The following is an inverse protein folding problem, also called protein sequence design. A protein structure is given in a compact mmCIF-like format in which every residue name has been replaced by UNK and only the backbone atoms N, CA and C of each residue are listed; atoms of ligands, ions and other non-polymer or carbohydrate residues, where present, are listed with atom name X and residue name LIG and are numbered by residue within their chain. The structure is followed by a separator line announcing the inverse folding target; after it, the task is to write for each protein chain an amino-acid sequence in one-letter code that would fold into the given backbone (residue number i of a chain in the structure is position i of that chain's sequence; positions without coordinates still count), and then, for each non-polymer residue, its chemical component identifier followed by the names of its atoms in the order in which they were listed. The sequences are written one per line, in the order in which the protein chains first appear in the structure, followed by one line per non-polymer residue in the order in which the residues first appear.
data_IF_612059617568
#
_entry.id   IF_612059617568
#
_cell.length_a   1.000
_cell.length_b   1.000
_cell.length_c   1.000
_cell.angle_alpha   90.00
_cell.angle_beta   90.00
_cell.angle_gamma   90.00
#
_symmetry.space_group_name_H-M   'P 1'
#
loop_
_entity.id
_entity.type
_entity.pdbx_description
1 polymer ?
#
# COMPACT_ATOMS: atom_id res chain seq x y z
N UNK A 1 4.32 28.32 -14.26
CA UNK A 1 3.88 28.20 -12.72
C UNK A 1 2.86 26.50 -12.58
N UNK A 2 2.33 26.26 -13.27
CA UNK A 2 1.30 25.16 -13.77
C UNK A 2 2.06 23.66 -13.36
N UNK A 3 2.88 23.26 -13.66
CA UNK A 3 3.22 21.78 -13.50
C UNK A 3 3.96 21.39 -12.25
N UNK A 4 4.75 22.87 -11.46
CA UNK A 4 4.88 22.27 -9.83
C UNK A 4 3.94 22.09 -9.02
N UNK A 5 3.06 22.96 -9.71
CA UNK A 5 1.69 22.44 -8.58
C UNK A 5 1.25 21.40 -8.71
N UNK A 6 0.49 20.70 -9.69
CA UNK A 6 0.04 19.83 -10.46
C UNK A 6 1.14 18.25 -9.97
N UNK A 7 2.74 18.55 -9.88
CA UNK A 7 3.39 17.31 -9.74
C UNK A 7 3.33 16.92 -8.24
N UNK A 8 3.00 18.11 -7.42
CA UNK A 8 2.90 18.49 -6.19
C UNK A 8 1.85 17.51 -5.62
N UNK A 9 0.64 18.47 -6.01
CA UNK A 9 -0.96 17.04 -6.28
C UNK A 9 -0.71 15.99 -6.03
N UNK A 10 -0.30 15.74 -7.30
CA UNK A 10 -0.07 14.26 -7.34
C UNK A 10 0.51 13.51 -6.73
N UNK A 11 2.01 13.65 -6.16
CA UNK A 11 2.41 13.47 -4.61
C UNK A 11 1.95 13.20 -3.35
N UNK A 12 1.02 14.50 -3.52
CA UNK A 12 0.25 14.26 -2.00
C UNK A 12 -1.05 12.96 -2.26
N UNK A 13 -1.40 12.83 -3.37
CA UNK A 13 -2.81 12.31 -3.69
C UNK A 13 -2.00 10.37 -4.02
N UNK A 14 -0.59 10.29 -3.89
CA UNK A 14 0.13 9.21 -4.02
C UNK A 14 0.38 8.86 -2.77
N UNK A 15 0.81 9.37 -1.67
CA UNK A 15 0.74 9.50 -0.55
C UNK A 15 -0.56 9.04 0.35
N UNK A 16 -1.61 9.82 0.10
CA UNK A 16 -2.46 9.66 0.64
C UNK A 16 -3.40 8.27 0.26
N UNK A 17 -3.12 8.09 -1.03
CA UNK A 17 -3.64 6.51 -1.58
C UNK A 17 -2.56 5.57 -1.03
N UNK A 18 -1.46 5.22 -0.68
CA UNK A 18 -0.64 4.95 -0.12
C UNK A 18 -1.28 4.18 1.27
N UNK A 19 -1.20 5.37 2.14
CA UNK A 19 -1.80 6.04 3.67
C UNK A 19 -3.06 4.49 3.36
N UNK A 20 -4.13 5.06 3.15
CA UNK A 20 -5.68 4.55 2.50
C UNK A 20 -5.51 2.81 2.33
N UNK A 21 -4.68 2.15 1.83
CA UNK A 21 -4.14 1.02 1.52
C UNK A 21 -3.42 0.04 2.38
N UNK A 22 -2.40 1.15 3.12
CA UNK A 22 -1.82 0.73 4.51
C UNK A 22 -2.58 0.32 5.50
N UNK A 23 -3.91 1.13 5.05
CA UNK A 23 -5.12 1.11 6.58
C UNK A 23 -5.80 -0.03 6.63
N UNK A 24 -6.19 -0.05 5.20
CA UNK A 24 -6.94 -0.97 4.57
C UNK A 24 -6.77 -2.46 4.55
N UNK A 25 -5.39 -2.65 4.11
CA UNK A 25 -4.35 -4.07 4.87
C UNK A 25 -4.66 -4.46 5.92
N UNK A 26 -4.46 -3.30 7.01
CA UNK A 26 -4.25 -3.45 8.37
C UNK A 26 -5.77 -4.03 8.87
N UNK A 27 -6.93 -3.05 8.72
CA UNK A 27 -8.27 -3.54 8.82
C UNK A 27 -8.60 -5.39 8.37
N UNK A 28 -8.47 -4.90 7.12
CA UNK A 28 -8.47 -6.66 6.43
C UNK A 28 -7.96 -7.32 7.77
N UNK A 29 -6.53 -7.33 7.51
CA UNK A 29 -6.04 -8.78 8.43
C UNK A 29 -6.70 -8.63 9.94
N UNK A 30 -6.16 -7.67 10.76
CA UNK A 30 -7.18 -7.78 11.65
C UNK A 30 -8.82 -8.53 11.85
N UNK A 31 -9.75 -8.14 10.51
CA UNK A 31 -10.69 -8.69 10.64
C UNK A 31 -10.69 -10.28 10.23
N UNK A 32 -9.92 -10.50 9.58
CA UNK A 32 -9.63 -11.90 9.06
C UNK A 32 -9.26 -12.81 10.14
N UNK A 33 -8.11 -12.36 10.98
CA UNK A 33 -7.67 -12.98 12.40
C UNK A 33 -8.46 -13.23 13.06
N UNK A 34 -9.57 -12.55 14.07
CA UNK A 34 -10.76 -12.62 14.25
C UNK A 34 -11.31 -13.36 13.56
N UNK A 35 -12.05 -13.40 12.38
CA UNK A 35 -12.89 -14.94 11.88
C UNK A 35 -12.10 -15.75 11.74
N UNK A 36 -10.94 -16.23 11.27
CA UNK A 36 -10.17 -17.32 11.41
C UNK A 36 -9.71 -18.06 12.68
N UNK A 37 -9.70 -16.98 13.58
CA UNK A 37 -10.15 -17.64 14.78
C UNK A 37 -10.97 -18.97 15.68
N UNK A 38 -12.68 -17.73 15.14
CA UNK A 38 -13.90 -18.01 15.42
C UNK A 38 -13.67 -19.39 14.49
N UNK A 39 -13.30 -19.61 13.55
CA UNK A 39 -14.04 -20.74 12.28
C UNK A 39 -12.95 -21.71 13.13
N UNK A 40 -12.00 -21.67 13.34
CA UNK A 40 -10.58 -22.83 14.11
C UNK A 40 -11.19 -23.03 15.81
N UNK A 41 -12.05 -22.32 16.46
CA UNK A 41 -12.44 -23.11 17.63
C UNK A 41 -13.72 -23.30 16.96
N UNK A 42 -14.15 -23.41 15.75
CA UNK A 42 -15.42 -23.85 15.51
C UNK A 42 -15.44 -25.54 15.07
N UNK A 43 -14.02 -25.15 14.05
CA UNK A 43 -13.75 -26.60 13.30
C UNK A 43 -12.93 -27.58 14.69
N UNK A 44 -13.26 -29.12 14.78
CA UNK A 44 -12.60 -29.81 15.50
C UNK A 44 -13.10 -29.05 17.25
N UNK A 45 -13.24 -28.69 17.16
CA UNK A 45 -14.08 -28.22 18.65
C UNK A 45 -15.51 -28.31 18.56
N UNK A 46 -16.70 -27.80 18.29
CA UNK A 46 -17.92 -27.48 18.34
C UNK A 46 -18.61 -28.50 17.81
N UNK A 47 -17.97 -28.97 16.48
CA UNK A 47 -18.45 -29.22 15.49
C UNK A 47 -17.80 -30.21 14.88
N UNK A 48 -17.80 -31.32 14.40
CA UNK A 48 -17.30 -32.56 14.11
C UNK A 48 -18.00 -33.58 13.78
N UNK A 49 -17.09 -34.65 13.32
CA UNK A 49 -17.50 -35.91 12.20
C UNK A 49 -17.76 -35.31 10.55
N UNK A 50 -18.13 -36.25 9.64
CA UNK A 50 -17.78 -35.67 8.09
C UNK A 50 -18.24 -34.72 7.36
N UNK A 51 -19.14 -34.16 7.94
CA UNK A 51 -19.37 -32.56 7.75
C UNK A 51 -18.71 -31.43 7.65
N UNK A 52 -18.30 -31.76 9.19
CA UNK A 52 -17.17 -30.80 9.72
C UNK A 52 -15.98 -31.04 8.49
N UNK A 53 -15.61 -32.61 8.86
CA UNK A 53 -14.81 -32.74 7.54
C UNK A 53 -14.37 -32.40 6.55
N UNK A 54 -15.60 -32.33 6.03
CA UNK A 54 -15.38 -31.83 4.19
C UNK A 54 -15.19 -30.24 3.99
N UNK A 55 -14.96 -29.57 5.34
CA UNK A 55 -14.75 -27.84 5.23
C UNK A 55 -13.12 -27.54 5.37
N UNK A 56 -11.74 -28.90 5.23
CA UNK A 56 -11.11 -28.69 5.93
C UNK A 56 -10.41 -28.32 4.66
N UNK A 57 -10.76 -28.95 3.31
CA UNK A 57 -9.89 -28.04 2.30
C UNK A 57 -10.21 -26.89 2.00
N UNK A 58 -11.74 -26.56 1.82
CA UNK A 58 -11.91 -25.01 1.25
C UNK A 58 -12.13 -24.24 2.53
N UNK A 59 -11.33 -24.44 3.85
CA UNK A 59 -10.97 -23.43 4.74
C UNK A 59 -9.72 -23.20 4.51
N UNK A 60 -8.78 -24.71 4.17
CA UNK A 60 -7.58 -23.96 3.76
C UNK A 60 -7.60 -23.50 2.49
N UNK A 61 -8.27 -23.47 1.56
CA UNK A 61 -8.19 -22.54 0.27
C UNK A 61 -8.70 -21.11 0.65
N UNK A 62 -9.42 -20.82 1.34
CA UNK A 62 -9.56 -19.81 1.73
C UNK A 62 -8.65 -18.82 2.41
N UNK A 63 -8.03 -19.59 3.54
CA UNK A 63 -7.01 -18.63 4.23
C UNK A 63 -5.85 -18.35 3.34
N UNK A 64 -5.38 -19.41 1.85
CA UNK A 64 -4.70 -18.85 1.20
C UNK A 64 -5.23 -17.99 0.42
N UNK A 65 -6.54 -17.77 0.12
CA UNK A 65 -6.78 -16.58 -1.30
C UNK A 65 -6.71 -15.41 -0.16
N UNK A 66 -7.05 -15.48 1.21
CA UNK A 66 -7.10 -13.89 1.94
C UNK A 66 -5.53 -13.47 1.95
N UNK A 67 -4.57 -14.22 2.32
CA UNK A 67 -3.29 -14.37 2.28
C UNK A 67 -2.50 -13.68 0.97
N UNK A 68 -3.50 -14.31 -0.11
CA UNK A 68 -3.03 -13.57 -1.47
C UNK A 68 -2.98 -11.97 -1.33
N UNK A 69 -4.61 -11.61 -1.01
CA UNK A 69 -5.27 -10.71 -0.52
C UNK A 69 -4.85 -9.64 -0.51
N UNK A 70 -4.22 -10.00 1.28
CA UNK A 70 -3.59 -9.23 2.17
C UNK A 70 -2.08 -9.19 1.38
N UNK A 71 -1.51 -9.62 1.65
CA UNK A 71 0.02 -9.57 0.28
C UNK A 71 -0.23 -8.76 -1.17
N UNK A 72 -1.40 -8.66 -1.73
CA UNK A 72 -1.16 -7.68 -2.79
C UNK A 72 -1.29 -6.65 -2.36
N UNK A 73 -2.21 -5.94 -1.00
CA UNK A 73 -2.59 -4.65 -0.71
C UNK A 73 -0.99 -4.41 0.25
N UNK A 74 0.06 -5.44 0.93
CA UNK A 74 1.12 -4.88 1.25
C UNK A 74 1.91 -4.26 0.32
N UNK A 75 2.11 -5.34 -1.27
CA UNK A 75 2.75 -4.62 -2.05
C UNK A 75 1.84 -3.25 -2.70
N UNK A 76 1.22 -3.01 -3.20
CA UNK A 76 0.20 -1.98 -3.73
C UNK A 76 1.13 -0.77 -2.90
N UNK A 77 0.58 -0.75 -1.54
CA UNK A 77 0.90 0.12 -0.29
C UNK A 77 2.19 0.59 -0.24
N UNK A 78 3.59 -0.76 -0.74
CA UNK A 78 4.93 0.09 -0.65
C UNK A 78 5.35 0.56 -1.94
N UNK A 79 4.91 0.01 -2.92
CA UNK A 79 5.00 0.60 -4.17
C UNK A 79 4.59 1.99 -4.58
N UNK A 80 3.33 2.06 -3.89
CA UNK A 80 2.98 3.99 -3.87
C UNK A 80 3.90 4.71 -3.34
N UNK A 81 3.81 4.09 -1.89
CA UNK A 81 4.69 4.63 -0.91
C UNK A 81 6.61 5.65 -1.50
N UNK A 82 7.09 4.06 -2.74
CA UNK A 82 8.01 4.16 -3.35
C UNK A 82 7.73 5.04 -4.38
N UNK A 83 7.41 5.00 -5.40
CA UNK A 83 6.48 5.91 -6.22
C UNK A 83 6.85 7.53 -5.42
N UNK A 84 6.01 7.67 -4.69
CA UNK A 84 6.25 8.83 -4.03
C UNK A 84 7.54 9.70 -3.47
N UNK A 85 8.11 8.41 -3.05
CA UNK A 85 9.69 9.08 -2.38
C UNK A 85 10.34 9.49 -4.04
N UNK A 86 10.11 8.75 -4.73
CA UNK A 86 11.35 9.06 -5.88
C UNK A 86 10.84 10.41 -7.02
N UNK A 87 9.28 10.18 -7.07
CA UNK A 87 8.80 11.30 -7.31
C UNK A 87 9.39 12.66 -6.26
N UNK A 88 9.51 12.60 -5.26
CA UNK A 88 9.49 14.23 -4.09
C UNK A 88 11.38 14.20 -4.59
N UNK A 89 12.14 13.16 -5.26
CA UNK A 89 13.39 12.89 -4.85
C UNK A 89 13.77 14.06 -6.38
N UNK A 90 13.50 13.67 -7.19
CA UNK A 90 13.22 14.12 -7.93
C UNK A 90 12.98 15.88 -8.26
N UNK A 91 11.86 15.69 -7.79
CA UNK A 91 11.03 17.41 -8.08
C UNK A 91 12.47 18.21 -7.30
N UNK A 92 12.68 18.03 -6.04
CA UNK A 92 14.01 18.61 -5.24
C UNK A 92 15.09 18.54 -6.18
N UNK A 93 15.85 17.44 -6.79
CA UNK A 93 16.91 17.99 -7.33
C UNK A 93 16.99 18.61 -8.71
N UNK A 94 15.54 18.39 -9.21
CA UNK A 94 15.50 19.81 -10.37
C UNK A 94 15.33 21.39 -10.04
N UNK A 95 15.05 21.43 -8.73
CA UNK A 95 14.81 22.56 -8.36
C UNK A 95 15.87 22.79 -8.41
N UNK A 96 16.97 22.46 -7.39
CA UNK A 96 18.35 22.54 -7.26
C UNK A 96 19.00 23.05 -8.80
N UNK A 97 18.85 22.34 -9.45
CA UNK A 97 19.53 22.94 -11.05
C UNK A 97 19.13 23.88 -11.71
N UNK A 98 17.34 23.98 -11.45
CA UNK A 98 16.64 24.97 -12.27
C UNK A 98 17.73 26.47 -11.20
N UNK A 99 17.37 26.39 -9.97
CA UNK A 99 18.02 27.62 -9.50
C UNK A 99 19.29 27.77 -9.47
N UNK A 100 20.48 26.82 -9.38
CA UNK A 100 22.10 26.69 -9.73
C UNK A 100 21.77 27.58 -11.23
N UNK A 101 20.89 27.10 -12.69
CA UNK A 101 21.01 27.86 -13.38
C UNK A 101 20.81 29.34 -13.29
N UNK A 102 19.75 29.63 -13.18
CA UNK A 102 19.03 31.16 -13.31
C UNK A 102 20.08 31.93 -12.55
N UNK A 103 20.89 31.07 -11.31
CA UNK A 103 21.92 32.02 -10.39
C UNK A 103 23.00 32.23 -11.37
N UNK A 104 23.79 31.36 -12.37
CA UNK A 104 24.48 31.45 -13.11
C UNK A 104 24.18 32.16 -14.46
N UNK A 105 22.85 32.65 -15.22
CA UNK A 105 22.74 33.12 -15.93
C UNK A 105 22.55 34.58 -15.14
N UNK A 106 22.09 34.72 -14.13
CA UNK A 106 22.11 35.95 -13.73
C UNK A 106 23.36 36.65 -13.05
N UNK A 107 24.50 35.63 -12.96
CA UNK A 107 25.75 36.16 -12.61
C UNK A 107 26.78 36.94 -13.90
N UNK A 108 25.95 35.93 -15.19
CA UNK A 108 26.72 36.59 -16.66
C UNK A 108 26.32 37.64 -17.78
N UNK A 109 24.66 38.13 -16.80
CA UNK A 109 24.17 39.59 -17.55
C UNK A 109 25.18 40.99 -16.57
N UNK A 110 26.00 41.87 -17.69
CA UNK A 110 26.46 43.17 -16.93
C UNK A 110 25.86 43.84 -16.21
#
# INVERSE_FOLDING_TARGET
MGGQMELRADLEALHATSRNVTELHADIADEWSALAKRAEDLFGGSWSGAAADSYAEPWAHCCEGVGHVLNGLSTMGQLLASAAQTYAERDTSGAKVIERTAFDIALRLP
#
